data_IF_324539575414
#
_entry.id   IF_324539575414
#
_cell.length_a   1.000
_cell.length_b   1.000
_cell.length_c   1.000
_cell.angle_alpha   90.00
_cell.angle_beta   90.00
_cell.angle_gamma   90.00
#
_symmetry.space_group_name_H-M   'P 1'
#
loop_
_entity.id
_entity.type
_entity.pdbx_description
1 polymer ?
#
# COMPACT_ATOMS: atom_id res chain seq x y z
N UNK A 1 12.10 -15.31 17.71
CA UNK A 1 11.76 -14.38 16.64
C UNK A 1 11.51 -12.78 16.97
N UNK A 2 12.74 -11.85 16.83
CA UNK A 2 12.38 -10.40 17.68
C UNK A 2 11.59 -9.52 16.57
N UNK A 3 10.50 -9.46 16.99
CA UNK A 3 9.64 -8.38 16.42
C UNK A 3 9.99 -6.84 16.23
N UNK A 4 10.67 -6.21 17.09
CA UNK A 4 10.77 -5.26 16.94
C UNK A 4 11.82 -5.42 15.81
N UNK A 5 12.96 -6.01 15.48
CA UNK A 5 13.61 -6.44 14.09
C UNK A 5 12.84 -6.34 12.87
N UNK A 6 11.68 -7.34 13.06
CA UNK A 6 11.40 -7.44 12.00
C UNK A 6 10.26 -5.97 11.26
N UNK A 7 9.88 -5.39 12.57
CA UNK A 7 8.98 -4.37 12.59
C UNK A 7 9.88 -2.92 11.76
N UNK A 8 10.79 -2.29 12.48
CA UNK A 8 11.97 -1.74 11.89
C UNK A 8 12.29 -2.31 10.66
N UNK A 9 12.50 -3.44 10.11
CA UNK A 9 13.20 -4.00 9.10
C UNK A 9 11.94 -3.78 7.67
N UNK A 10 10.81 -3.88 8.23
CA UNK A 10 9.18 -3.48 6.79
C UNK A 10 9.03 -2.00 7.05
N UNK A 11 9.41 -0.93 7.81
CA UNK A 11 9.45 0.09 7.82
C UNK A 11 10.21 0.94 7.33
N UNK A 12 11.80 0.64 7.39
CA UNK A 12 12.91 1.45 6.98
C UNK A 12 13.80 0.65 6.13
N UNK A 13 13.98 -0.48 6.61
CA UNK A 13 15.31 -1.26 6.01
C UNK A 13 14.46 -2.42 4.54
N UNK A 14 13.99 -2.64 4.15
CA UNK A 14 12.76 -3.37 3.49
C UNK A 14 11.44 -3.02 3.44
N UNK A 15 11.18 -1.41 3.46
CA UNK A 15 10.16 -1.11 2.93
C UNK A 15 9.51 -1.19 1.82
N UNK A 16 8.44 -1.77 1.37
CA UNK A 16 7.69 -2.92 0.53
C UNK A 16 7.95 -1.64 -1.02
N UNK A 17 7.27 -0.69 -0.65
CA UNK A 17 7.58 0.64 -1.89
C UNK A 17 8.92 1.56 -2.33
N UNK A 18 9.82 1.43 -1.21
CA UNK A 18 10.92 2.56 -1.48
C UNK A 18 12.12 1.72 -1.44
N UNK A 19 11.91 0.70 -1.45
CA UNK A 19 13.16 -0.24 -1.51
C UNK A 19 12.94 -1.55 -2.37
N UNK A 20 11.92 -2.33 -2.66
CA UNK A 20 11.91 -3.24 -3.43
C UNK A 20 10.91 -3.17 -3.94
N UNK A 21 10.27 -1.53 -4.47
CA UNK A 21 9.81 -1.10 -5.64
C UNK A 21 7.96 -1.85 -5.93
N UNK A 22 7.76 -2.54 -4.84
CA UNK A 22 6.46 -3.28 -4.62
C UNK A 22 5.32 -2.18 -4.88
N UNK A 23 4.25 -2.87 -5.66
CA UNK A 23 3.04 -2.01 -5.10
C UNK A 23 3.39 -0.46 -5.59
N UNK A 24 3.87 -0.12 -6.48
CA UNK A 24 4.11 0.83 -7.55
C UNK A 24 3.00 1.63 -8.28
N UNK A 25 2.08 0.44 -8.98
CA UNK A 25 0.83 0.27 -9.53
C UNK A 25 -0.28 1.16 -8.73
N UNK A 26 -0.34 0.54 -7.66
CA UNK A 26 -1.72 1.23 -6.69
C UNK A 26 -0.72 2.58 -6.13
N UNK A 27 0.09 2.95 -5.71
CA UNK A 27 0.59 3.96 -5.26
C UNK A 27 0.35 4.86 -6.30
N UNK A 28 0.60 4.86 -7.39
CA UNK A 28 0.83 5.82 -8.72
C UNK A 28 -0.63 6.14 -8.73
N UNK A 29 -2.04 4.76 -8.74
CA UNK A 29 -3.51 5.56 -9.32
C UNK A 29 -3.97 6.04 -8.31
N UNK A 30 -4.16 5.78 -6.99
CA UNK A 30 -5.08 5.88 -6.08
C UNK A 30 -4.11 7.14 -4.65
N UNK A 31 -2.82 7.63 -4.74
CA UNK A 31 -2.53 8.44 -4.09
C UNK A 31 -3.10 10.22 -4.78
N UNK A 32 -4.16 10.49 -5.08
CA UNK A 32 -5.21 11.69 -5.41
C UNK A 32 -5.89 12.22 -4.37
N UNK A 33 -5.69 11.59 -3.30
CA UNK A 33 -6.52 12.39 -1.94
C UNK A 33 -6.14 11.23 -0.81
N UNK A 34 -6.01 11.63 0.75
CA UNK A 34 -5.34 11.07 1.66
C UNK A 34 -5.88 10.08 2.22
N UNK A 35 -7.73 10.28 1.74
CA UNK A 35 -8.93 9.53 2.72
C UNK A 35 -8.76 8.37 1.47
N UNK A 36 -8.25 8.19 0.37
CA UNK A 36 -8.64 7.18 -0.44
C UNK A 36 -7.02 6.22 -0.16
N UNK A 37 -5.96 6.89 -0.09
CA UNK A 37 -4.62 6.61 0.68
C UNK A 37 -4.53 5.61 2.09
N UNK A 38 -5.68 6.35 2.96
CA UNK A 38 -5.72 5.27 4.29
C UNK A 38 -6.53 4.37 3.90
N UNK A 39 -7.56 4.37 3.47
CA UNK A 39 -8.51 3.34 3.19
C UNK A 39 -8.01 2.17 2.26
N UNK A 40 -7.16 2.45 1.20
CA UNK A 40 -6.30 1.62 0.44
C UNK A 40 -5.17 0.95 0.98
N UNK A 41 -4.58 1.55 2.28
CA UNK A 41 -4.15 0.90 2.98
C UNK A 41 -4.57 0.15 3.90
N UNK A 42 -5.05 0.26 4.53
CA UNK A 42 -6.02 -0.55 5.69
C UNK A 42 -6.47 -1.84 4.81
N UNK A 43 -7.16 -1.43 4.33
CA UNK A 43 -7.57 -2.92 2.70
C UNK A 43 -6.49 -4.03 2.53
N UNK A 44 -5.50 -3.42 2.01
CA UNK A 44 -4.16 -3.72 1.56
C UNK A 44 -3.56 -4.84 2.54
N UNK A 45 -3.44 -3.97 3.91
CA UNK A 45 -2.68 -4.39 5.14
C UNK A 45 -3.69 -5.82 5.84
N UNK A 46 -5.27 -5.81 5.77
CA UNK A 46 -6.02 -6.62 6.05
C UNK A 46 -5.67 -7.76 5.17
N UNK A 47 -5.99 -7.51 4.15
CA UNK A 47 -5.63 -8.78 2.43
C UNK A 47 -4.96 -9.22 2.54
N UNK A 48 -3.39 -8.36 2.63
CA UNK A 48 -2.63 -8.94 2.73
C UNK A 48 -1.95 -10.19 4.12
N UNK A 49 -2.75 -9.87 5.11
CA UNK A 49 -2.28 -10.18 6.19
C UNK A 49 -3.00 -11.68 6.00
N UNK A 50 -4.68 -11.89 5.92
CA UNK A 50 -5.27 -13.26 5.70
C UNK A 50 -4.65 -13.49 4.71
N UNK A 51 -4.37 -13.27 3.44
CA UNK A 51 -3.92 -14.20 2.41
C UNK A 51 -2.54 -15.15 2.51
N UNK A 52 -1.46 -13.81 3.58
CA UNK A 52 -0.26 -14.87 4.04
C UNK A 52 -0.99 -16.10 4.66
N UNK A 53 -1.56 -15.49 5.86
CA UNK A 53 -1.97 -16.97 6.99
C UNK A 53 -2.50 -17.90 5.94
N UNK A 54 -3.74 -17.83 4.92
CA UNK A 54 -4.53 -18.89 4.07
C UNK A 54 -3.23 -19.46 3.74
N UNK A 55 -2.07 -19.04 2.30
CA UNK A 55 -0.82 -19.54 1.83
C UNK A 55 -0.27 -20.05 2.46
N UNK A 56 0.13 -19.50 3.65
CA UNK A 56 0.93 -20.15 4.48
C UNK A 56 0.75 -21.75 4.86
N UNK A 57 -0.75 -21.73 5.80
CA UNK A 57 -1.26 -23.31 6.11
C UNK A 57 -1.31 -24.11 4.62
N UNK A 58 -1.72 -23.59 3.40
CA UNK A 58 -1.96 -23.98 2.21
C UNK A 58 -1.00 -24.75 1.28
N UNK A 59 0.23 -24.20 2.15
CA UNK A 59 1.45 -24.14 1.43
C UNK A 59 1.99 -25.98 0.89
N UNK A 60 1.18 -26.77 1.84
CA UNK A 60 2.07 -28.32 1.51
C UNK A 60 0.62 -28.78 0.59
N UNK A 61 -0.27 -28.22 0.25
CA UNK A 61 -1.53 -28.63 -0.46
C UNK A 61 -1.06 -28.23 -2.36
N UNK A 62 -0.86 -27.11 -2.48
CA UNK A 62 -0.24 -26.42 -3.88
C UNK A 62 0.70 -26.77 -4.08
N UNK A 63 0.24 -27.97 -5.40
CA UNK A 63 2.08 -28.37 -6.22
C UNK A 63 2.70 -26.75 -6.61
N UNK A 64 3.69 -26.68 -7.15
CA UNK A 64 4.92 -25.92 -7.64
C UNK A 64 4.25 -25.24 -8.76
N UNK A 65 3.64 -25.59 -10.16
CA UNK A 65 3.39 -25.37 -11.41
C UNK A 65 1.86 -24.78 -11.23
N UNK A 66 1.32 -24.51 -10.25
CA UNK A 66 -0.07 -23.63 -10.17
C UNK A 66 0.02 -23.02 -9.17
N UNK A 67 0.96 -23.08 -8.28
CA UNK A 67 1.14 -21.58 -7.58
C UNK A 67 0.40 -20.59 -7.39
N UNK A 68 1.10 -19.45 -7.96
CA UNK A 68 0.66 -18.04 -8.81
C UNK A 68 -0.50 -18.16 -9.19
N UNK A 69 -1.59 -19.20 -9.27
CA UNK A 69 -2.80 -19.53 -9.91
C UNK A 69 -3.51 -19.51 -8.56
N UNK A 70 -3.22 -20.56 -7.84
CA UNK A 70 -4.08 -20.58 -6.50
C UNK A 70 -4.04 -19.19 -5.41
N UNK A 71 -2.73 -18.43 -5.55
CA UNK A 71 -2.43 -17.68 -4.91
C UNK A 71 -3.54 -16.24 -4.98
N UNK A 72 -3.63 -16.26 -6.67
CA UNK A 72 -4.59 -15.00 -6.99
C UNK A 72 -6.31 -15.30 -6.81
N UNK A 73 -6.68 -16.58 -6.65
CA UNK A 73 -7.49 -16.65 -6.82
C UNK A 73 -8.01 -17.16 -5.01
N UNK A 74 -7.09 -17.11 -3.79
CA UNK A 74 -7.16 -16.75 -2.78
C UNK A 74 -7.12 -15.38 -2.42
N UNK A 75 -6.76 -14.64 -2.97
CA UNK A 75 -6.43 -13.02 -2.73
C UNK A 75 -7.83 -12.59 -3.40
N UNK A 76 -8.55 -12.84 -4.80
CA UNK A 76 -9.38 -12.34 -5.08
C UNK A 76 -10.67 -12.92 -4.09
N UNK A 77 -10.49 -14.31 -3.48
CA UNK A 77 -11.72 -14.20 -2.14
C UNK A 77 -11.55 -13.26 -1.63
N UNK A 78 -11.01 -13.19 -0.88
CA UNK A 78 -10.48 -11.76 -0.29
C UNK A 78 -10.53 -10.65 -0.48
N UNK A 79 -10.52 -10.51 -1.41
CA UNK A 79 -10.69 -8.85 -1.91
C UNK A 79 -12.48 -8.66 -1.81
N UNK A 80 -12.88 -9.59 -2.77
CA UNK A 80 -14.57 -9.54 -2.84
C UNK A 80 -14.98 -9.60 -1.18
N UNK A 81 -14.34 -10.65 -0.98
CA UNK A 81 -15.20 -10.00 0.95
C UNK A 81 -15.29 -8.72 1.67
N UNK A 82 -13.79 -8.22 1.43
CA UNK A 82 -13.07 -6.66 1.85
C UNK A 82 -14.48 -5.88 1.42
N UNK A 83 -14.26 -6.04 -0.43
CA UNK A 83 -15.11 -5.06 -1.05
C UNK A 83 -16.64 -4.97 -0.57
N UNK A 84 -17.32 -6.08 -0.17
CA UNK A 84 -18.55 -6.00 0.34
C UNK A 84 -18.58 -5.41 2.38
N UNK A 85 -18.10 -5.92 2.49
CA UNK A 85 -17.31 -4.75 3.46
C UNK A 85 -17.57 -3.55 3.91
N UNK A 86 -16.66 -3.22 2.93
CA UNK A 86 -16.61 -1.31 2.15
C UNK A 86 -17.89 -1.01 1.53
N UNK A 87 -18.53 -1.22 0.85
CA UNK A 87 -19.92 -1.49 0.22
C UNK A 87 -21.01 -0.98 1.84
N UNK A 88 -21.03 -1.91 2.57
CA UNK A 88 -21.98 -2.37 3.47
C UNK A 88 -21.79 -0.87 4.85
N UNK A 89 -20.28 -0.51 4.86
CA UNK A 89 -20.21 0.31 6.22
C UNK A 89 -19.91 1.68 5.93
N UNK A 90 -18.94 1.78 4.46
CA UNK A 90 -18.20 2.73 4.09
C UNK A 90 -18.76 3.14 2.46
N UNK A 91 -19.97 3.42 2.12
CA UNK A 91 -20.41 3.68 0.67
C UNK A 91 -19.65 4.30 0.12
N UNK A 92 -19.55 5.63 0.92
CA UNK A 92 -18.21 6.88 0.04
C UNK A 92 -16.93 6.69 -0.19
N UNK A 93 -16.41 5.82 0.68
CA UNK A 93 -15.17 4.65 0.40
C UNK A 93 -15.27 4.04 -0.69
N UNK A 94 -15.51 2.89 -0.73
CA UNK A 94 -16.25 2.25 -1.88
C UNK A 94 -16.53 2.95 -3.55
N UNK A 95 -17.32 3.91 -3.48
CA UNK A 95 -17.69 4.67 -4.37
C UNK A 95 -16.27 5.38 -5.17
N UNK A 96 -15.58 5.76 -4.17
CA UNK A 96 -13.93 6.44 -4.55
C UNK A 96 -13.21 5.21 -4.53
N UNK A 97 -12.91 4.46 -4.42
CA UNK A 97 -12.43 3.19 -4.38
C UNK A 97 -12.96 1.83 -5.66
N UNK A 98 -13.99 2.11 -6.11
CA UNK A 98 -14.48 0.92 -6.64
C UNK A 98 -14.16 0.37 -7.86
N UNK A 99 -12.80 1.16 -8.29
CA UNK A 99 -12.15 0.81 -9.78
C UNK A 99 -10.83 0.18 -9.36
N UNK A 100 -10.47 0.86 -7.99
CA UNK A 100 -9.43 0.24 -7.70
C UNK A 100 -9.49 -1.02 -6.70
N UNK A 101 -10.22 -1.40 -6.11
CA UNK A 101 -10.39 -2.60 -5.66
C UNK A 101 -9.89 -3.98 -6.14
N UNK A 102 -10.53 -4.29 -7.79
CA UNK A 102 -9.91 -4.96 -8.03
C UNK A 102 -8.44 -4.97 -8.52
N UNK A 103 -7.56 -4.17 -8.46
CA UNK A 103 -6.15 -3.50 -8.87
C UNK A 103 -5.09 -4.15 -7.65
N UNK A 104 -6.28 -4.70 -5.97
CA UNK A 104 -5.66 -4.82 -5.16
C UNK A 104 -5.26 -6.79 -5.33
N UNK A 105 -6.04 -7.40 -6.01
CA UNK A 105 -6.01 -9.07 -6.54
C UNK A 105 -4.54 -8.99 -7.32
N UNK A 106 -4.00 -8.36 -8.24
CA UNK A 106 -3.32 -8.32 -8.67
C UNK A 106 -2.03 -7.60 -7.90
N UNK A 107 -2.07 -7.03 -7.16
CA UNK A 107 -0.91 -6.14 -6.57
C UNK A 107 0.68 -6.76 -6.35
N UNK A 108 1.43 -6.39 -6.53
CA UNK A 108 2.67 -6.62 -6.57
C UNK A 108 3.32 -6.97 -5.50
N UNK A 109 2.55 -6.34 -4.28
CA UNK A 109 3.66 -6.62 -3.38
C UNK A 109 2.57 -7.82 -2.38
N UNK A 110 1.23 -8.05 -2.75
CA UNK A 110 0.61 -9.54 -1.88
C UNK A 110 1.12 -10.77 -2.35
N UNK A 111 1.00 -10.40 -4.09
CA UNK A 111 1.77 -11.93 -4.34
C UNK A 111 3.08 -12.25 -4.47
N UNK A 112 4.28 -10.61 -3.85
CA UNK A 112 5.85 -11.19 -4.01
C UNK A 112 5.92 -11.28 -2.62
N UNK A 113 4.95 -11.01 -1.62
CA UNK A 113 5.00 -11.93 -0.32
C UNK A 113 4.73 -13.13 -0.05
N UNK A 114 3.24 -13.34 -0.89
CA UNK A 114 2.87 -14.71 -0.82
C UNK A 114 4.10 -15.78 -1.38
N UNK A 115 4.48 -15.79 -2.29
CA UNK A 115 5.59 -16.31 -2.62
C UNK A 115 6.85 -15.98 -2.46
N UNK A 116 7.34 -15.04 -1.88
CA UNK A 116 8.87 -14.97 -1.52
C UNK A 116 8.80 -15.29 0.03
N UNK A 117 7.55 -14.78 0.64
CA UNK A 117 7.96 -15.39 2.46
C UNK A 117 6.98 -16.14 2.69
N UNK A 118 5.34 -16.05 2.49
CA UNK A 118 4.31 -16.73 3.10
C UNK A 118 4.22 -18.43 2.84
N UNK A 119 4.86 -18.72 1.60
CA UNK A 119 5.06 -20.02 0.79
C UNK A 119 5.66 -21.03 1.39
N UNK A 120 7.25 -20.05 1.90
CA UNK A 120 8.03 -20.80 2.68
C UNK A 120 8.56 -20.57 4.43
N UNK A 121 7.71 -19.79 5.10
CA UNK A 121 7.38 -19.73 6.40
C UNK A 121 6.26 -20.43 7.38
N UNK A 122 6.31 -20.33 8.26
CA UNK A 122 5.15 -20.77 8.73
C UNK A 122 4.26 -19.67 9.40
N UNK A 123 2.88 -20.04 9.54
CA UNK A 123 2.20 -19.19 9.68
C UNK A 123 1.68 -17.76 10.59
N UNK A 124 2.30 -18.44 11.81
CA UNK A 124 2.72 -16.96 12.56
C UNK A 124 3.31 -16.15 12.30
N UNK A 125 4.67 -16.26 11.88
CA UNK A 125 5.80 -16.01 10.80
C UNK A 125 5.45 -14.72 9.79
N UNK A 126 4.18 -15.10 9.08
CA UNK A 126 3.77 -15.03 7.94
C UNK A 126 2.32 -14.12 8.17
N UNK A 127 1.78 -14.02 9.49
CA UNK A 127 0.66 -13.21 9.90
C UNK A 127 1.68 -11.76 10.31
N UNK A 128 2.66 -12.38 11.08
CA UNK A 128 3.68 -10.79 11.66
C UNK A 128 3.93 -10.23 10.46
N UNK A 129 4.68 -10.98 9.65
CA UNK A 129 5.28 -10.07 7.79
C UNK A 129 3.88 -9.41 7.71
N UNK A 130 3.02 -10.00 7.27
CA UNK A 130 2.03 -9.50 6.00
C UNK A 130 1.70 -7.79 7.67
N UNK A 131 1.59 -7.79 8.33
CA UNK A 131 1.21 -6.76 9.17
C UNK A 131 2.15 -5.67 8.95
N UNK A 132 3.99 -6.47 9.08
CA UNK A 132 4.74 -5.11 9.28
C UNK A 132 4.79 -4.40 7.73
N UNK A 133 4.89 -5.36 6.85
CA UNK A 133 4.84 -4.72 5.28
C UNK A 133 3.67 -3.94 5.08
N UNK A 134 2.49 -3.94 5.25
CA UNK A 134 1.25 -3.87 5.31
C UNK A 134 1.18 -2.12 6.28
N UNK A 135 1.73 -1.92 7.23
CA UNK A 135 1.96 -0.96 8.01
C UNK A 135 3.15 -0.18 6.67
N UNK A 136 3.89 -0.58 6.71
CA UNK A 136 5.18 0.16 5.63
C UNK A 136 4.37 0.87 4.41
N UNK A 137 3.92 -0.19 4.05
CA UNK A 137 2.95 0.12 2.38
C UNK A 137 1.76 1.76 2.82
N UNK A 138 1.30 1.12 3.81
CA UNK A 138 0.46 2.08 4.34
C UNK A 138 1.32 3.75 4.68
N UNK A 139 1.81 3.52 5.20
CA UNK A 139 2.98 4.99 5.57
C UNK A 139 3.81 5.70 4.26
N UNK A 140 3.97 4.63 2.87
CA UNK A 140 4.21 5.14 2.02
C UNK A 140 2.92 5.52 1.49
N UNK A 141 2.17 4.98 1.03
CA UNK A 141 0.89 5.77 0.68
C UNK A 141 0.65 6.75 1.11
N UNK A 142 0.85 7.35 2.48
CA UNK A 142 0.26 8.58 3.19
C UNK A 142 1.25 9.53 2.76
N UNK A 143 2.80 9.34 2.88
CA UNK A 143 3.53 10.31 2.55
C UNK A 143 3.25 10.71 0.91
N UNK A 144 3.41 9.84 -0.11
CA UNK A 144 2.67 10.08 -1.18
C UNK A 144 1.36 10.92 -1.47
N UNK A 145 0.35 10.38 -0.55
CA UNK A 145 -0.82 11.41 -1.05
C UNK A 145 -0.59 13.01 -0.69
N UNK A 146 -0.25 12.95 0.94
CA UNK A 146 0.06 14.19 1.47
C UNK A 146 0.57 15.30 0.41
N UNK A 147 2.19 14.54 -0.23
CA UNK A 147 2.86 15.41 -1.02
C UNK A 147 1.88 15.72 -2.56
N UNK A 148 1.08 14.70 -2.92
CA UNK A 148 0.45 14.95 -4.33
C UNK A 148 -0.32 15.66 -4.01
N UNK A 149 -1.20 15.66 -2.96
CA UNK A 149 -2.57 16.77 -2.43
C UNK A 149 -1.96 17.84 -2.42
N UNK A 150 -0.78 18.01 -1.81
CA UNK A 150 -0.39 19.14 -1.32
C UNK A 150 -0.35 20.18 -3.00
N UNK A 151 0.79 19.69 -3.43
CA UNK A 151 0.91 19.91 -4.94
C UNK A 151 0.18 20.09 -6.17
N UNK A 152 -0.97 19.51 -5.91
CA UNK A 152 -1.84 18.70 -6.99
C UNK A 152 -3.28 19.99 -6.64
N UNK A 153 -3.77 20.29 -5.47
CA UNK A 153 -4.88 19.98 -5.17
C UNK A 153 -4.63 21.54 -4.07
N UNK A 154 -3.14 21.60 -3.55
CA UNK A 154 -3.43 22.77 -2.16
C UNK A 154 -4.21 22.60 -1.48
N UNK A 155 -4.96 21.34 -1.70
CA UNK A 155 -6.00 21.01 -0.17
C UNK A 155 -5.42 20.16 0.74
N UNK A 156 -5.39 20.50 1.65
CA UNK A 156 -4.65 18.67 3.02
C UNK A 156 -6.21 18.33 3.61
N UNK A 157 -6.13 17.29 3.22
CA UNK A 157 -6.99 16.20 3.86
C UNK A 157 -8.27 16.20 3.80
N UNK A 158 -8.79 16.42 1.93
CA UNK A 158 -9.93 16.73 1.22
C UNK A 158 -10.89 15.57 1.27
N UNK A 159 -11.82 15.16 1.99
CA UNK A 159 -12.68 13.92 2.50
C UNK A 159 -12.72 13.68 3.79
N UNK A 160 -12.00 13.86 4.41
CA UNK A 160 -11.72 12.97 5.89
C UNK A 160 -12.12 14.26 6.70
N UNK A 161 -11.76 15.54 6.92
CA UNK A 161 -12.75 16.15 8.17
C UNK A 161 -13.58 17.57 7.75
N UNK A 162 -14.13 17.64 6.28
CA UNK A 162 -14.84 18.50 6.22
C UNK A 162 -16.23 17.98 5.18
N UNK A 163 -16.15 16.54 4.63
CA UNK A 163 -17.06 16.45 3.75
C UNK A 163 -16.61 16.41 2.20
N UNK A 164 -15.73 16.91 1.78
CA UNK A 164 -15.35 16.44 0.75
C UNK A 164 -14.33 17.78 0.25
N UNK A 165 -14.06 19.21 0.70
CA UNK A 165 -13.43 20.31 1.24
C UNK A 165 -12.34 20.40 2.32
N UNK A 166 -11.11 20.01 1.82
CA UNK A 166 -9.61 19.96 2.43
C UNK A 166 -9.51 21.50 2.68
N UNK A 167 -8.97 21.69 4.10
CA UNK A 167 -7.95 22.84 4.15
C UNK A 167 -7.35 23.26 3.25
N UNK A 168 -7.52 24.28 2.11
CA UNK A 168 -7.37 25.11 1.43
C UNK A 168 -5.85 26.34 1.91
N UNK A 169 -4.07 25.36 1.53
CA UNK A 169 -3.11 26.13 1.90
C UNK A 169 -2.80 27.12 0.63
N UNK A 170 -2.99 26.80 -0.41
CA UNK A 170 -2.52 27.06 -1.52
C UNK A 170 -3.30 28.04 -2.14
N UNK A 171 -3.22 29.34 -2.74
CA UNK A 171 -4.10 30.06 -3.65
C UNK A 171 -4.77 29.32 -4.96
N UNK A 172 -5.91 29.61 -4.90
CA UNK A 172 -6.38 28.54 -6.39
C UNK A 172 -5.77 29.03 -8.20
N UNK A 173 -4.70 29.83 -7.87
CA UNK A 173 -4.14 30.42 -9.13
C UNK A 173 -2.75 29.37 -9.44
N UNK A 174 -2.20 28.23 -8.17
CA UNK A 174 -1.50 27.53 -9.03
C UNK A 174 -0.91 25.92 -8.58
N UNK A 175 -2.77 25.21 -8.90
CA UNK A 175 -2.30 24.04 -8.71
C UNK A 175 -1.87 23.40 -10.42
N UNK A 176 -0.85 22.75 -9.58
CA UNK A 176 -0.41 21.92 -10.71
C UNK A 176 -0.86 20.77 -11.06
N UNK A 177 -2.18 20.54 -11.83
CA UNK A 177 -2.84 20.08 -12.45
C UNK A 177 -2.30 18.52 -12.91
N UNK A 178 -0.88 18.79 -13.12
CA UNK A 178 -0.24 17.69 -13.79
C UNK A 178 0.29 17.45 -12.95
N UNK A 179 0.57 16.99 -11.64
CA UNK A 179 0.91 16.57 -10.55
C UNK A 179 -0.19 15.59 -10.00
N UNK A 180 -1.13 15.86 -10.28
CA UNK A 180 -2.42 14.78 -10.08
C UNK A 180 -2.56 13.69 -11.20
N UNK A 181 -1.88 13.68 -12.12
CA UNK A 181 -1.76 12.88 -13.21
C UNK A 181 -0.59 12.01 -13.09
N UNK A 182 -0.65 10.19 -14.16
CA UNK A 182 0.36 9.77 -13.34
C UNK A 182 1.54 10.40 -13.90
N UNK A 183 1.99 11.02 -14.56
CA UNK A 183 3.24 11.49 -14.72
C UNK A 183 3.75 12.37 -13.41
N UNK A 184 3.16 13.13 -12.58
CA UNK A 184 3.60 13.64 -11.74
C UNK A 184 3.50 12.97 -10.55
N UNK A 185 2.74 11.66 -10.36
CA UNK A 185 2.83 10.67 -9.79
C UNK A 185 4.46 9.98 -9.60
N UNK A 186 5.47 9.49 -10.91
CA UNK A 186 6.68 8.84 -10.97
C UNK A 186 7.78 10.61 -10.27
N UNK A 187 7.48 11.04 -11.11
CA UNK A 187 8.35 12.38 -10.28
C UNK A 187 8.28 12.79 -9.41
N UNK A 188 7.09 12.56 -8.45
CA UNK A 188 7.39 12.51 -7.11
C UNK A 188 7.94 11.22 -6.20
N UNK A 189 7.32 9.79 -6.89
CA UNK A 189 8.49 9.03 -6.35
C UNK A 189 10.00 8.61 -6.38
N UNK A 190 10.02 9.19 -7.43
CA UNK A 190 11.32 9.45 -7.82
C UNK A 190 12.15 10.24 -6.86
N UNK A 191 11.32 11.91 -6.24
CA UNK A 191 12.57 11.96 -5.26
C UNK A 191 12.20 11.67 -3.80
N UNK A 192 10.89 10.81 -3.91
CA UNK A 192 10.71 10.18 -2.37
C UNK A 192 12.10 9.18 -1.98
N UNK A 193 12.13 8.29 -3.25
CA UNK A 193 13.03 7.30 -3.46
C UNK A 193 14.52 7.82 -3.53
N UNK A 194 15.02 8.76 -3.94
CA UNK A 194 15.74 9.28 -3.59
C UNK A 194 16.37 9.82 -2.36
N UNK A 195 15.12 10.22 -1.78
CA UNK A 195 15.30 11.00 -0.23
C UNK A 195 15.48 9.88 0.58
N UNK A 196 14.73 8.66 0.53
CA UNK A 196 14.70 7.39 1.33
C UNK A 196 16.19 6.99 1.73
N UNK A 197 16.72 6.92 0.28
CA UNK A 197 17.70 5.82 -0.43
C UNK A 197 18.92 7.04 0.51
N UNK A 198 19.06 8.05 0.61
CA UNK A 198 19.94 9.33 1.15
C UNK A 198 19.81 9.24 2.42
N UNK A 199 18.91 9.08 3.12
CA UNK A 199 18.66 9.56 4.43
C UNK A 199 18.97 7.39 5.17
N UNK A 200 19.18 6.96 4.55
CA UNK A 200 19.48 5.24 4.59
C UNK A 200 21.02 5.46 4.78
N UNK A 201 21.66 5.82 3.93
CA UNK A 201 23.40 6.03 4.07
C UNK A 201 23.41 7.06 4.73
N UNK A 202 22.64 7.74 4.90
CA UNK A 202 23.52 8.85 6.66
C UNK A 202 22.91 8.25 7.48
N UNK A 203 22.32 7.42 7.89
CA UNK A 203 22.27 6.67 8.88
C UNK A 203 22.63 5.57 9.00
N UNK A 204 23.44 5.07 8.05
CA UNK A 204 23.78 3.62 8.07
C UNK A 204 25.66 4.50 8.34
N UNK A 205 26.14 5.40 8.07
CA UNK A 205 27.67 6.01 8.47
C UNK A 205 27.72 6.80 9.58
N UNK A 206 26.41 6.40 10.67
CA UNK A 206 26.88 7.26 11.76
C UNK A 206 26.16 5.83 12.57
N UNK A 207 26.79 4.60 12.06
CA UNK A 207 26.71 3.46 13.05
C UNK A 207 28.43 3.06 13.03
#
# INVERSE_FOLDING_TARGET
>A
MNFKKQFTEGLLTKNPVTVQLLGMCSVLAITTSLFNGIGMGLSVTIILTCANILISALRKVIPSQIRIAAYIVIIAAFVTVVDLALKAFIPALSASLGVFIPLIVVNCIILGRAEGFASKNGVLASAVDGICQGIGYTVALCIMCIIRELLGSGTFGGGLLNGGEGIRIIPAQFPAMQMVMPVGGFLVLGFIIAGSQWLMKRLNNKK
#
